data_IF_985687251112
#
_entry.id   IF_985687251112
#
_cell.length_a   1.000
_cell.length_b   1.000
_cell.length_c   1.000
_cell.angle_alpha   90.00
_cell.angle_beta   90.00
_cell.angle_gamma   90.00
#
_symmetry.space_group_name_H-M   'P 1'
#
loop_
_entity.id
_entity.type
_entity.pdbx_description
1 polymer ?
#
# COMPACT_ATOMS: atom_id res chain seq x y z
N UNK A 1 -2.26 -0.35 -3.42
CA UNK A 1 -1.29 1.65 -3.94
C UNK A 1 -1.41 2.40 -2.79
N UNK A 2 -0.75 2.52 -2.74
CA UNK A 2 -0.31 3.26 -1.00
C UNK A 2 0.03 5.00 -1.99
N UNK A 3 -0.92 5.58 -0.87
CA UNK A 3 -0.85 6.94 -1.13
C UNK A 3 -0.17 8.19 -0.63
N UNK A 4 0.00 9.70 -0.79
CA UNK A 4 0.40 10.35 -0.95
C UNK A 4 0.23 10.68 0.44
N UNK A 5 1.39 12.15 1.23
CA UNK A 5 1.25 12.82 2.15
C UNK A 5 0.03 12.88 2.97
N UNK A 6 -0.72 13.81 2.35
CA UNK A 6 -1.98 14.34 2.88
C UNK A 6 -3.26 13.39 2.23
N UNK A 7 -3.08 12.70 1.14
CA UNK A 7 -4.39 11.92 0.78
C UNK A 7 -4.69 10.79 1.52
N UNK A 8 -5.48 10.28 0.92
CA UNK A 8 -5.59 8.49 1.58
C UNK A 8 -6.61 7.65 0.50
N UNK A 9 -6.90 6.63 0.67
CA UNK A 9 -6.89 5.83 -0.25
C UNK A 9 -8.41 6.08 -1.50
N UNK A 10 -9.77 6.56 -0.57
CA UNK A 10 -10.67 6.87 -1.25
C UNK A 10 -10.00 8.18 -2.40
N UNK A 11 -8.88 8.33 -2.79
CA UNK A 11 -8.76 9.07 -3.50
C UNK A 11 -8.88 8.93 -5.19
N UNK A 12 -8.44 7.13 -5.13
CA UNK A 12 -7.94 6.07 -5.85
C UNK A 12 -8.77 5.44 -6.33
N UNK A 13 -10.50 5.61 -5.52
CA UNK A 13 -11.80 4.61 -5.84
C UNK A 13 -11.83 4.66 -7.91
N UNK A 14 -11.82 5.23 -8.75
CA UNK A 14 -11.76 5.61 -9.86
C UNK A 14 -10.71 4.59 -10.41
N UNK A 15 -9.40 4.97 -10.05
CA UNK A 15 -7.88 4.26 -10.69
C UNK A 15 -8.09 2.89 -9.98
N UNK A 16 -8.85 2.49 -8.90
CA UNK A 16 -8.54 1.40 -8.44
C UNK A 16 -10.03 0.26 -9.33
N UNK A 17 -10.86 1.19 -9.44
CA UNK A 17 -11.89 0.12 -10.27
C UNK A 17 -11.57 0.23 -11.80
N UNK A 18 -11.00 0.84 -12.48
CA UNK A 18 -10.37 0.94 -13.64
C UNK A 18 -9.33 -0.36 -13.97
N UNK A 19 -9.06 -1.29 -12.82
CA UNK A 19 -7.89 -2.19 -12.58
C UNK A 19 -9.04 -3.09 -12.65
N UNK A 20 -9.59 -2.31 -11.23
CA UNK A 20 -10.53 -4.12 -11.17
C UNK A 20 -11.08 -4.41 -12.30
N UNK A 21 -11.98 -3.95 -12.98
CA UNK A 21 -12.52 -3.81 -14.54
C UNK A 21 -11.22 -4.91 -15.55
N UNK A 22 -10.28 -4.51 -15.38
CA UNK A 22 -8.61 -5.27 -15.93
C UNK A 22 -8.65 -6.08 -15.39
N UNK A 23 -9.14 -6.80 -14.22
CA UNK A 23 -9.01 -8.20 -13.61
C UNK A 23 -7.91 -7.99 -13.01
N UNK A 24 -7.64 -6.82 -12.20
CA UNK A 24 -6.43 -7.10 -11.04
C UNK A 24 -6.98 -5.71 -10.11
N UNK A 25 -7.17 -6.70 -8.84
CA UNK A 25 -7.53 -7.01 -7.49
C UNK A 25 -6.58 -5.78 -7.11
N UNK A 26 -7.25 -4.54 -6.28
CA UNK A 26 -6.42 -3.52 -5.38
C UNK A 26 -6.72 -3.06 -4.28
N UNK A 27 -5.80 -3.91 -3.60
CA UNK A 27 -5.52 -3.51 -2.08
C UNK A 27 -5.24 -1.78 -2.15
N UNK A 28 -5.70 -0.63 -1.31
CA UNK A 28 -5.22 0.23 -0.80
C UNK A 28 -5.67 0.56 0.05
N UNK A 29 -4.56 0.49 1.22
CA UNK A 29 -5.11 0.83 2.90
C UNK A 29 -4.77 2.44 3.00
N UNK A 30 -5.26 2.82 3.95
CA UNK A 30 -5.45 3.97 4.52
C UNK A 30 -3.85 4.11 5.42
N UNK A 31 -2.65 4.80 5.20
CA UNK A 31 -1.71 5.12 5.96
C UNK A 31 -2.15 5.37 7.67
N UNK A 32 -1.54 4.93 8.50
CA UNK A 32 -1.68 5.30 10.40
C UNK A 32 -1.78 7.09 10.17
N UNK A 33 -2.76 7.43 11.01
CA UNK A 33 -2.55 8.46 10.80
C UNK A 33 -3.81 9.67 9.60
N UNK A 34 -3.90 8.97 8.80
CA UNK A 34 -4.45 8.95 7.39
C UNK A 34 -5.57 8.57 7.21
N UNK A 35 -6.85 9.52 6.30
CA UNK A 35 -8.16 9.13 5.90
C UNK A 35 -8.87 8.47 6.82
N UNK A 36 -9.25 6.93 6.82
CA UNK A 36 -10.05 6.10 7.52
C UNK A 36 -9.50 6.31 9.16
N UNK A 37 -8.10 5.80 9.51
CA UNK A 37 -6.83 5.75 10.19
C UNK A 37 -6.95 7.21 10.78
N UNK A 38 -8.15 7.43 11.60
CA UNK A 38 -8.13 8.99 12.30
C UNK A 38 -7.43 9.07 13.50
N UNK A 39 -7.06 8.27 14.03
CA UNK A 39 -6.33 8.05 15.18
C UNK A 39 -4.76 8.60 14.88
N UNK A 40 -4.23 9.80 15.72
CA UNK A 40 -3.13 10.31 15.91
C UNK A 40 -2.92 10.83 14.07
N UNK A 41 -3.36 12.04 13.66
CA UNK A 41 -3.40 12.37 12.12
C UNK A 41 -1.64 13.11 11.97
N UNK A 42 -1.92 12.26 10.96
CA UNK A 42 -0.13 12.51 10.45
C UNK A 42 0.89 11.29 11.49
N UNK A 43 0.20 10.58 12.26
CA UNK A 43 1.49 9.21 12.37
C UNK A 43 2.48 8.77 11.43
N UNK A 44 3.19 9.57 11.62
CA UNK A 44 4.63 8.79 11.08
C UNK A 44 6.27 8.35 11.94
N UNK A 45 5.87 7.49 13.20
CA UNK A 45 6.76 7.25 14.09
C UNK A 45 8.60 7.14 13.52
N UNK A 46 8.68 6.72 12.29
CA UNK A 46 10.08 6.41 11.77
C UNK A 46 9.77 5.21 10.78
N UNK A 47 10.44 5.13 9.69
CA UNK A 47 10.57 4.76 8.36
C UNK A 47 10.46 3.02 8.60
N UNK A 48 10.68 2.30 9.76
CA UNK A 48 10.93 1.01 9.94
C UNK A 48 9.54 0.80 9.93
N UNK A 49 8.58 1.39 11.28
CA UNK A 49 7.10 1.11 11.70
C UNK A 49 6.03 1.16 9.84
N UNK A 50 6.51 2.42 9.10
CA UNK A 50 6.17 2.45 7.69
C UNK A 50 5.79 1.18 7.12
N UNK A 51 7.45 1.09 6.81
CA UNK A 51 7.59 -0.35 6.03
C UNK A 51 6.83 -1.81 6.21
N UNK A 52 6.49 -1.62 7.82
CA UNK A 52 6.21 -2.72 8.27
C UNK A 52 4.63 -2.43 8.33
N UNK A 53 3.65 -1.68 8.35
CA UNK A 53 2.77 -1.53 7.97
C UNK A 53 2.14 -2.22 6.34
N UNK A 54 3.40 -1.47 5.10
CA UNK A 54 3.27 -1.91 3.81
C UNK A 54 3.38 -3.60 4.23
N UNK A 55 4.20 -4.22 5.03
CA UNK A 55 4.34 -5.32 4.97
C UNK A 55 3.30 -6.46 5.41
N UNK A 56 2.80 -5.76 6.52
CA UNK A 56 1.03 -6.55 6.70
C UNK A 56 0.23 -6.46 5.78
N UNK A 57 0.08 -5.27 5.19
CA UNK A 57 -0.57 -5.29 3.78
C UNK A 57 -0.43 -6.19 2.79
N UNK A 58 0.94 -6.30 2.40
CA UNK A 58 1.63 -7.59 1.19
C UNK A 58 1.28 -8.99 1.82
N UNK A 59 1.51 -8.81 3.03
CA UNK A 59 1.36 -10.80 3.46
C UNK A 59 -0.11 -10.90 3.57
N UNK A 60 -0.80 -9.99 3.76
CA UNK A 60 -2.26 -10.10 3.47
C UNK A 60 -2.86 -9.96 2.13
N UNK A 61 -2.34 -9.36 1.57
CA UNK A 61 -2.94 -9.58 0.43
C UNK A 61 -2.21 -10.84 -0.58
N UNK A 62 -1.24 -11.70 -0.11
CA UNK A 62 -0.55 -13.17 -0.49
C UNK A 62 -1.56 -13.86 -0.04
N UNK A 63 -2.00 -13.71 0.81
CA UNK A 63 -3.56 -14.72 1.90
C UNK A 63 -4.64 -14.65 1.20
N UNK A 64 -5.20 -13.49 0.84
CA UNK A 64 -6.69 -13.33 0.31
C UNK A 64 -6.07 -13.71 -1.18
N UNK A 65 -5.26 -13.78 -2.04
CA UNK A 65 -4.77 -14.13 -3.32
C UNK A 65 -3.48 -15.12 -3.77
N UNK A 66 -3.70 -16.30 -3.55
CA UNK A 66 -3.03 -17.13 -3.42
C UNK A 66 -2.64 -17.53 -4.79
N UNK A 67 -0.95 -17.76 -4.70
CA UNK A 67 -0.50 -18.07 -6.14
C UNK A 67 -0.47 -17.21 -7.28
N UNK A 68 -0.82 -15.59 -7.06
CA UNK A 68 -0.71 -14.44 -7.21
C UNK A 68 0.42 -12.65 -6.72
N UNK A 69 1.60 -12.91 -7.15
CA UNK A 69 2.31 -12.17 -6.76
C UNK A 69 1.82 -10.62 -6.62
N UNK A 70 2.06 -9.95 -5.62
CA UNK A 70 1.49 -8.51 -5.35
C UNK A 70 2.42 -7.45 -6.14
N UNK A 71 1.90 -6.42 -6.54
CA UNK A 71 2.68 -5.49 -7.09
C UNK A 71 2.51 -4.35 -6.38
N UNK A 72 3.39 -3.20 -6.16
CA UNK A 72 3.31 -2.38 -5.66
C UNK A 72 3.25 -1.23 -6.37
N UNK A 73 1.94 -0.11 -6.22
CA UNK A 73 1.86 1.08 -6.92
C UNK A 73 1.83 2.02 -5.32
N UNK A 74 2.90 3.41 -6.12
CA UNK A 74 2.66 4.65 -4.77
C UNK A 74 2.90 5.70 -5.66
N UNK A 75 2.64 6.42 -4.94
CA UNK A 75 2.59 7.85 -5.65
C UNK A 75 3.22 9.16 -4.66
N UNK A 76 4.10 9.97 -5.19
CA UNK A 76 4.41 10.96 -4.31
C UNK A 76 5.30 10.19 -3.41
N UNK A 77 4.95 10.24 -1.61
CA UNK A 77 5.56 10.05 -0.58
C UNK A 77 4.99 8.40 -0.45
N UNK A 78 4.29 7.93 -0.66
CA UNK A 78 3.46 6.16 -0.83
C UNK A 78 4.59 5.78 -2.05
N UNK A 79 5.21 6.44 -3.00
CA UNK A 79 6.50 5.91 -4.19
C UNK A 79 7.11 5.70 -3.65
N UNK A 80 8.25 6.51 -2.54
CA UNK A 80 9.31 6.37 -1.77
C UNK A 80 9.01 5.01 -1.15
N UNK A 81 8.14 5.04 -0.07
CA UNK A 81 7.54 3.78 0.96
C UNK A 81 7.51 2.74 -0.35
N UNK A 82 6.89 2.70 -1.19
CA UNK A 82 7.21 1.10 -2.32
C UNK A 82 8.44 0.81 -2.71
N UNK A 83 9.43 2.51 -3.13
CA UNK A 83 10.61 2.09 -3.50
C UNK A 83 11.63 1.19 -2.44
N UNK A 84 11.23 1.80 -1.24
CA UNK A 84 11.65 1.65 -0.26
C UNK A 84 11.51 0.23 0.24
N UNK A 85 10.37 -0.19 0.31
CA UNK A 85 10.03 -1.71 0.68
C UNK A 85 10.49 -2.66 -0.93
N UNK A 86 10.53 -2.48 -1.63
CA UNK A 86 10.50 -3.53 -3.16
C UNK A 86 12.22 -3.75 -2.68
N UNK A 87 13.31 -2.70 -2.52
CA UNK A 87 14.16 -2.78 -2.08
C UNK A 87 14.55 -3.77 -0.60
N UNK A 88 14.01 -3.70 0.25
CA UNK A 88 14.39 -4.36 1.53
C UNK A 88 13.70 -5.81 1.35
N UNK A 89 12.57 -5.92 0.95
CA UNK A 89 11.19 -6.81 1.05
C UNK A 89 11.12 -8.07 -0.47
N UNK A 90 11.96 -7.50 -1.04
CA UNK A 90 11.84 -8.10 -2.42
C UNK A 90 11.43 -9.57 -2.86
N UNK A 91 12.13 -10.36 -1.98
CA UNK A 91 10.96 -11.61 -2.10
C UNK A 91 9.77 -11.47 -1.48
N UNK A 92 9.03 -10.66 -1.03
CA UNK A 92 7.75 -10.81 -0.79
C UNK A 92 6.43 -10.39 -2.39
N UNK A 93 7.29 -9.69 -2.88
CA UNK A 93 6.85 -9.21 -4.14
C UNK A 93 7.05 -10.41 -5.62
N UNK A 94 8.08 -11.07 -5.51
CA UNK A 94 8.08 -12.59 -5.95
C UNK A 94 7.55 -13.67 -6.06
N UNK A 95 7.06 -14.57 -6.96
CA UNK A 95 6.25 -15.94 -6.55
C UNK A 95 7.58 -16.90 -5.97
#
# INVERSE_FOLDING_TARGET
>A
MLHGVQSHSGWYIGSAERLARAGVAVIAPDRRGSGMNSNNRGDTPNYRVLLEDVRRTVVEARRLFPGRPPHLAGISWGGKLATAFALRYRHLLRS
#
